data_IF_774741852645
#
_entry.id   IF_774741852645
#
_cell.length_a   1.000
_cell.length_b   1.000
_cell.length_c   1.000
_cell.angle_alpha   90.00
_cell.angle_beta   90.00
_cell.angle_gamma   90.00
#
_symmetry.space_group_name_H-M   'P 1'
#
loop_
_entity.id
_entity.type
_entity.pdbx_description
1 polymer ?
#
# COMPACT_ATOMS: atom_id res chain seq x y z
N UNK A 1 -16.99 -1.77 -2.36
CA UNK A 1 -17.05 -0.81 -1.25
C UNK A 1 -17.15 0.62 -1.76
N UNK A 2 -17.59 1.43 -0.97
CA UNK A 2 -18.08 2.90 -1.26
C UNK A 2 -16.90 3.58 -1.79
N UNK A 3 -16.68 4.21 -3.04
CA UNK A 3 -14.92 5.32 -3.14
C UNK A 3 -15.14 6.08 -2.53
N UNK A 4 -13.65 6.69 -2.25
CA UNK A 4 -13.64 8.00 -1.45
C UNK A 4 -14.57 8.90 -2.01
N UNK A 5 -14.16 9.02 -3.31
CA UNK A 5 -14.88 10.15 -4.07
C UNK A 5 -16.83 10.47 -3.91
N UNK A 6 -16.93 8.97 -4.09
CA UNK A 6 -18.50 8.38 -3.82
C UNK A 6 -18.84 9.30 -2.40
N UNK A 7 -18.35 8.56 -1.62
CA UNK A 7 -18.53 9.50 -0.06
C UNK A 7 -18.23 10.75 -0.05
N UNK A 8 -17.12 11.54 -0.58
CA UNK A 8 -17.27 13.00 -0.30
C UNK A 8 -18.26 13.75 -1.31
N UNK A 9 -19.04 13.08 -2.28
CA UNK A 9 -19.69 13.55 -3.03
C UNK A 9 -21.29 13.42 -2.22
N UNK A 10 -21.42 12.67 -1.49
CA UNK A 10 -22.52 12.30 -0.86
C UNK A 10 -22.40 13.55 0.18
N UNK A 11 -21.78 14.06 0.82
CA UNK A 11 -21.62 14.95 1.64
C UNK A 11 -21.15 15.71 1.35
N UNK A 12 -21.59 16.33 -0.03
CA UNK A 12 -21.82 17.72 -0.79
C UNK A 12 -20.10 18.24 -0.96
N UNK A 13 -19.15 17.72 -1.58
CA UNK A 13 -17.37 17.89 -1.29
C UNK A 13 -17.42 18.91 -0.45
N UNK A 14 -16.79 18.72 0.42
CA UNK A 14 -16.66 19.85 1.33
C UNK A 14 -15.04 19.90 0.89
N UNK A 15 -14.67 21.20 1.15
CA UNK A 15 -13.23 21.96 1.17
C UNK A 15 -12.52 21.18 2.50
N UNK A 16 -11.79 20.44 2.01
CA UNK A 16 -10.66 20.02 3.23
C UNK A 16 -9.24 19.67 2.41
N UNK A 17 -8.97 21.16 1.82
CA UNK A 17 -7.53 21.65 1.79
C UNK A 17 -6.86 22.15 2.47
N UNK A 18 -7.18 22.28 4.27
CA UNK A 18 -6.27 22.47 5.00
C UNK A 18 -5.68 21.89 5.79
N UNK A 19 -6.44 20.49 5.23
CA UNK A 19 -5.49 19.45 6.38
C UNK A 19 -4.56 18.87 5.20
N UNK A 20 -4.21 19.43 3.73
CA UNK A 20 -2.90 19.26 3.06
C UNK A 20 -1.94 19.25 3.64
N UNK A 21 -1.28 19.57 4.68
CA UNK A 21 0.07 19.72 5.20
C UNK A 21 0.19 18.60 6.01
N UNK A 22 -0.84 18.03 6.68
CA UNK A 22 -0.76 17.51 7.66
C UNK A 22 -0.14 16.20 6.98
N UNK A 23 0.97 15.64 7.88
CA UNK A 23 1.46 13.97 8.07
C UNK A 23 1.38 13.47 8.74
N UNK A 24 0.63 13.27 9.77
CA UNK A 24 0.15 12.56 11.22
C UNK A 24 -1.12 12.82 11.36
N UNK A 25 -2.10 12.02 11.32
CA UNK A 25 -3.84 11.63 11.34
C UNK A 25 -3.61 10.64 12.76
N UNK A 26 -4.82 11.36 13.65
CA UNK A 26 -5.45 10.41 14.44
C UNK A 26 -6.09 9.39 13.61
N UNK A 27 -6.21 8.15 14.15
CA UNK A 27 -7.64 7.27 13.47
C UNK A 27 -8.95 7.92 13.23
N UNK A 28 -9.38 8.51 14.57
CA UNK A 28 -10.52 9.48 14.14
C UNK A 28 -10.31 10.66 12.69
N UNK A 29 -8.94 11.34 12.72
CA UNK A 29 -9.13 12.29 11.74
C UNK A 29 -9.15 11.82 10.00
N UNK A 30 -8.69 10.40 10.19
CA UNK A 30 -8.35 9.55 8.97
C UNK A 30 -9.35 9.02 8.22
N UNK A 31 -10.27 8.34 9.20
CA UNK A 31 -11.48 7.76 9.15
C UNK A 31 -12.78 9.27 8.32
N UNK A 32 -12.59 10.53 9.17
CA UNK A 32 -13.33 11.57 8.87
C UNK A 32 -13.27 11.96 7.69
N UNK A 33 -11.74 12.43 7.42
CA UNK A 33 -11.14 12.78 6.37
C UNK A 33 -11.11 11.96 5.11
N UNK A 34 -11.68 10.40 5.13
CA UNK A 34 -11.59 9.47 4.44
C UNK A 34 -13.44 9.60 3.96
N UNK A 35 -13.60 10.01 4.89
CA UNK A 35 -15.60 10.19 4.52
C UNK A 35 -16.08 11.48 3.67
N UNK A 36 -15.34 12.24 4.14
CA UNK A 36 -15.79 13.96 3.55
C UNK A 36 -15.93 14.43 4.86
N UNK A 37 -15.76 14.22 5.44
CA UNK A 37 -16.24 14.76 7.25
C UNK A 37 -14.94 15.62 7.67
N UNK A 38 -14.99 17.11 8.05
CA UNK A 38 -14.00 17.68 8.66
C UNK A 38 -13.66 17.61 10.15
N UNK A 39 -12.78 17.02 10.62
CA UNK A 39 -12.54 16.65 12.01
C UNK A 39 -12.86 17.81 12.94
N UNK A 40 -12.71 18.78 12.40
CA UNK A 40 -12.43 20.10 13.10
C UNK A 40 -13.58 20.69 13.56
N UNK A 41 -14.52 19.97 13.14
CA UNK A 41 -16.17 19.97 13.38
C UNK A 41 -16.70 19.42 14.69
N UNK A 42 -15.97 18.37 15.01
CA UNK A 42 -16.30 17.10 15.79
C UNK A 42 -14.73 16.89 16.75
N UNK A 43 -14.07 18.36 16.96
CA UNK A 43 -13.04 17.74 17.90
C UNK A 43 -13.47 17.80 19.38
N UNK A 44 -13.55 16.95 19.76
CA UNK A 44 -13.77 17.03 21.69
C UNK A 44 -12.73 16.04 21.96
N UNK A 45 -12.15 16.90 23.42
CA UNK A 45 -11.14 15.92 23.82
C UNK A 45 -11.22 14.74 24.91
N UNK A 46 -12.43 14.16 24.86
CA UNK A 46 -12.55 12.95 25.19
C UNK A 46 -13.44 12.08 24.15
N UNK A 47 -13.01 10.78 23.75
CA UNK A 47 -13.10 9.80 23.02
C UNK A 47 -15.01 9.54 22.95
N UNK A 48 -15.57 9.51 24.04
CA UNK A 48 -16.52 8.67 24.54
C UNK A 48 -17.85 9.44 23.85
N UNK A 49 -17.61 10.67 23.08
CA UNK A 49 -18.73 11.34 22.66
C UNK A 49 -19.01 11.31 20.87
N UNK A 50 -17.93 10.55 20.21
CA UNK A 50 -17.72 10.77 18.60
C UNK A 50 -18.60 10.35 17.98
N UNK A 51 -19.36 8.76 18.64
CA UNK A 51 -20.30 8.35 17.90
C UNK A 51 -21.72 8.96 18.04
N UNK A 52 -21.73 9.20 19.13
CA UNK A 52 -22.87 10.19 19.89
C UNK A 52 -23.19 11.78 18.74
N UNK A 53 -21.77 12.53 19.11
CA UNK A 53 -21.53 13.93 18.26
C UNK A 53 -22.05 13.56 16.63
N UNK A 54 -21.36 12.57 16.27
CA UNK A 54 -21.92 12.42 14.55
C UNK A 54 -23.38 11.72 14.32
N UNK A 55 -23.84 11.03 15.04
CA UNK A 55 -25.49 10.94 15.45
C UNK A 55 -26.20 11.68 15.51
N UNK A 56 -26.24 12.81 16.29
CA UNK A 56 -26.64 14.20 17.25
C UNK A 56 -26.71 15.13 15.68
N UNK A 57 -25.87 15.65 15.34
CA UNK A 57 -25.17 16.28 14.22
C UNK A 57 -25.88 15.59 12.84
N UNK A 58 -26.30 13.90 12.94
CA UNK A 58 -26.90 13.33 11.56
C UNK A 58 -25.89 13.90 10.62
N UNK A 59 -24.59 13.94 10.70
CA UNK A 59 -23.88 13.72 10.07
C UNK A 59 -23.73 12.73 8.91
N UNK A 60 -23.55 12.90 7.64
CA UNK A 60 -23.62 12.30 6.00
C UNK A 60 -22.22 11.50 6.15
N UNK A 61 -22.37 9.95 5.94
CA UNK A 61 -21.18 8.90 6.15
C UNK A 61 -20.94 8.34 7.43
N UNK A 62 -21.62 8.93 8.35
CA UNK A 62 -21.03 8.81 10.04
C UNK A 62 -20.86 7.23 10.29
N UNK A 63 -21.90 6.47 9.88
CA UNK A 63 -21.66 4.98 9.52
C UNK A 63 -20.45 4.73 9.13
N UNK A 64 -20.09 5.42 7.84
CA UNK A 64 -18.62 4.81 7.00
C UNK A 64 -17.33 5.21 7.93
N UNK A 65 -17.61 5.77 8.60
CA UNK A 65 -16.40 6.51 9.44
C UNK A 65 -16.22 5.54 11.19
N UNK A 66 -17.12 5.47 11.40
CA UNK A 66 -17.16 4.45 12.59
C UNK A 66 -16.84 2.96 12.12
N UNK A 67 -16.96 2.34 10.89
CA UNK A 67 -16.55 1.35 10.49
C UNK A 67 -14.89 1.55 10.39
N UNK A 68 -15.01 2.68 9.43
CA UNK A 68 -13.23 2.88 9.37
C UNK A 68 -12.57 3.14 9.78
N UNK A 69 -12.84 3.69 10.99
CA UNK A 69 -12.04 3.88 12.55
C UNK A 69 -12.07 1.96 12.78
N UNK A 70 -12.68 0.79 13.32
CA UNK A 70 -12.83 -0.23 13.70
C UNK A 70 -11.83 -0.95 12.68
N UNK A 71 -11.68 -0.76 11.16
CA UNK A 71 -11.25 -1.23 10.04
C UNK A 71 -9.11 -0.50 10.59
N UNK A 72 -9.17 0.77 11.01
CA UNK A 72 -7.98 1.30 10.55
C UNK A 72 -7.16 0.64 12.19
N UNK A 73 -8.20 0.56 13.39
CA UNK A 73 -7.74 -0.17 14.44
C UNK A 73 -6.95 -1.98 14.08
N UNK A 74 -7.68 -2.27 13.45
CA UNK A 74 -7.73 -3.61 13.19
C UNK A 74 -6.38 -3.86 12.35
N UNK A 75 -6.36 -2.83 11.14
CA UNK A 75 -5.12 -2.87 10.32
C UNK A 75 -4.14 -2.80 10.86
N UNK A 76 -3.76 -1.65 11.91
CA UNK A 76 -3.00 -1.58 13.23
C UNK A 76 -2.50 -2.78 13.77
N UNK A 77 -3.49 -3.33 14.59
CA UNK A 77 -3.15 -4.67 15.11
C UNK A 77 -2.76 -5.59 14.20
N UNK A 78 -3.05 -5.91 13.23
CA UNK A 78 -2.30 -6.77 11.99
C UNK A 78 -1.70 -6.38 11.12
N UNK A 79 -1.12 -4.95 11.69
CA UNK A 79 0.59 -4.66 10.77
C UNK A 79 0.72 -3.89 9.40
N UNK A 80 -1.04 -3.78 9.09
CA UNK A 80 -1.64 -3.58 7.80
C UNK A 80 -1.02 -2.34 7.13
N UNK A 81 -1.56 -1.59 8.67
CA UNK A 81 -1.12 0.13 8.39
C UNK A 81 -0.05 0.15 9.53
N UNK A 82 1.16 1.16 9.16
CA UNK A 82 1.98 1.41 9.99
C UNK A 82 1.53 2.61 10.91
N UNK A 83 1.90 3.10 12.41
CA UNK A 83 1.73 3.70 13.18
C UNK A 83 3.09 3.85 13.68
N UNK A 84 3.38 5.09 13.99
CA UNK A 84 4.54 5.53 14.50
C UNK A 84 4.14 5.85 16.11
N UNK A 85 2.98 5.53 16.04
CA UNK A 85 2.30 6.07 17.97
C UNK A 85 1.40 5.18 18.03
N UNK A 86 1.06 4.29 19.16
CA UNK A 86 0.14 3.41 19.12
C UNK A 86 -0.09 4.01 20.59
N UNK A 87 -1.40 4.40 21.27
CA UNK A 87 -2.01 4.38 22.66
C UNK A 87 -2.96 3.86 22.58
N UNK A 88 -2.88 3.21 23.85
CA UNK A 88 -4.07 2.23 24.38
C UNK A 88 -5.15 2.43 25.74
N UNK A 89 -6.22 3.13 25.30
CA UNK A 89 -6.95 3.72 26.66
C UNK A 89 -7.12 1.99 28.01
N UNK A 90 -6.29 2.36 29.30
CA UNK A 90 -6.49 1.59 30.22
C UNK A 90 -6.52 2.10 31.64
N UNK A 91 -7.67 1.12 32.12
CA UNK A 91 -7.80 1.47 33.64
C UNK A 91 -7.13 1.00 34.88
N UNK A 92 -6.84 1.85 35.86
CA UNK A 92 -6.19 1.19 36.72
C UNK A 92 -6.93 0.81 37.74
N UNK A 93 -6.37 0.24 39.17
CA UNK A 93 -7.61 -0.78 39.63
C UNK A 93 -8.40 -0.23 40.61
N UNK A 94 -7.99 1.57 40.51
CA UNK A 94 -9.32 2.38 41.19
C UNK A 94 -9.90 3.00 40.30
N UNK A 95 -9.85 2.30 38.90
CA UNK A 95 -11.18 2.90 38.01
C UNK A 95 -10.83 3.88 37.59
N UNK A 96 -9.38 4.58 37.50
CA UNK A 96 -9.11 5.50 36.75
C UNK A 96 -8.77 5.56 35.81
N UNK A 97 -9.09 5.93 34.44
CA UNK A 97 -8.59 5.92 32.99
C UNK A 97 -7.17 6.65 32.78
N UNK A 98 -6.36 6.14 32.10
CA UNK A 98 -4.90 6.50 31.61
C UNK A 98 -4.82 5.97 30.22
N UNK A 99 -3.73 6.42 29.55
CA UNK A 99 -3.56 6.53 28.45
C UNK A 99 -1.73 5.30 28.56
N UNK A 100 -1.79 4.68 27.98
CA UNK A 100 -0.23 3.60 27.84
C UNK A 100 0.14 3.96 26.73
N UNK A 101 1.28 4.46 25.89
CA UNK A 101 2.11 4.10 25.02
C UNK A 101 2.78 2.57 24.31
N UNK A 102 2.20 2.03 23.97
CA UNK A 102 2.72 0.75 23.48
C UNK A 102 3.28 0.50 22.20
N UNK A 103 4.57 -0.42 21.75
CA UNK A 103 5.10 -0.61 20.09
C UNK A 103 4.06 -1.19 19.70
N UNK A 104 4.01 -0.90 18.50
CA UNK A 104 3.49 -1.75 17.30
C UNK A 104 3.35 -3.39 17.57
N UNK A 105 4.76 -3.86 17.51
CA UNK A 105 5.11 -4.88 17.83
C UNK A 105 4.75 -5.68 18.53
N UNK A 106 4.31 -4.69 19.77
CA UNK A 106 3.90 -6.09 20.91
C UNK A 106 2.06 -5.94 20.93
N UNK A 107 1.79 -5.15 19.63
CA UNK A 107 0.15 -5.37 19.83
C UNK A 107 -0.12 -6.79 19.51
N UNK A 108 -1.55 -7.44 20.28
CA UNK A 108 -2.39 -8.05 20.19
C UNK A 108 -3.74 -7.76 19.89
N UNK A 109 -4.11 -8.90 19.36
CA UNK A 109 -5.65 -8.96 18.60
C UNK A 109 -6.61 -8.39 20.39
N UNK A 110 -6.48 -8.94 21.24
CA UNK A 110 -6.79 -8.46 22.18
C UNK A 110 -6.61 -6.71 22.80
N UNK A 111 -6.15 -6.05 21.87
CA UNK A 111 -5.90 -4.20 22.13
C UNK A 111 -6.32 -3.74 21.21
N UNK A 112 -7.04 -4.48 20.34
CA UNK A 112 -8.03 -3.42 19.47
C UNK A 112 -9.05 -2.73 19.68
N UNK A 113 -9.87 -3.39 21.16
CA UNK A 113 -10.53 -2.69 21.65
C UNK A 113 -10.53 -1.12 22.28
N UNK A 114 -8.41 -1.30 22.85
CA UNK A 114 -8.54 -0.47 24.08
C UNK A 114 -7.47 0.67 22.98
N UNK A 115 -7.48 0.42 21.67
CA UNK A 115 -6.13 1.53 20.93
C UNK A 115 -7.18 3.14 20.47
N UNK A 116 -6.39 3.58 21.58
CA UNK A 116 -6.93 5.54 21.20
C UNK A 116 -6.86 6.13 20.24
N UNK A 117 -8.27 5.74 19.53
CA UNK A 117 -8.47 6.79 18.41
C UNK A 117 -7.83 8.24 18.14
N UNK A 118 -7.88 9.18 18.93
CA UNK A 118 -7.89 10.38 19.24
C UNK A 118 -6.06 10.57 19.51
N UNK A 119 -5.74 9.58 20.43
CA UNK A 119 -3.83 9.77 20.60
C UNK A 119 -3.59 8.92 19.48
N UNK A 120 -3.65 7.63 18.23
CA UNK A 120 -3.40 6.73 18.11
C UNK A 120 -2.79 7.60 16.54
N UNK A 121 -1.42 8.00 16.15
CA UNK A 121 -1.19 8.52 14.90
C UNK A 121 -1.03 7.55 14.06
N UNK A 122 -1.20 7.76 12.43
CA UNK A 122 -1.53 7.43 10.86
C UNK A 122 -0.41 8.31 10.54
N UNK A 123 0.82 7.93 9.35
CA UNK A 123 1.23 8.58 8.44
C UNK A 123 0.34 8.95 7.39
N UNK A 124 0.29 9.38 6.91
CA UNK A 124 -0.26 9.98 5.38
C UNK A 124 -0.20 9.08 4.87
N UNK A 125 0.88 8.69 3.98
CA UNK A 125 1.54 8.24 3.34
C UNK A 125 0.89 5.97 3.37
N UNK A 126 1.74 6.13 4.80
CA UNK A 126 0.78 4.55 5.26
C UNK A 126 -1.07 4.27 5.03
N UNK A 127 -1.45 5.49 5.12
CA UNK A 127 -3.06 5.39 5.28
C UNK A 127 -3.06 5.21 3.86
N UNK A 128 -2.51 5.91 2.66
CA UNK A 128 -2.75 6.20 1.42
C UNK A 128 -2.28 4.58 0.84
N UNK A 129 -1.54 3.73 1.09
CA UNK A 129 -0.86 3.05 1.03
C UNK A 129 -1.95 1.59 1.27
N UNK A 130 -2.74 2.08 2.65
CA UNK A 130 -3.72 0.83 2.67
C UNK A 130 -5.06 1.11 1.96
N UNK A 131 -5.50 2.65 2.26
CA UNK A 131 -6.92 2.89 1.13
C UNK A 131 -6.51 2.31 -0.14
N UNK A 132 -5.84 2.24 -0.75
CA UNK A 132 -5.36 2.12 -2.16
C UNK A 132 -5.20 0.75 -2.51
N UNK A 133 -5.06 -0.37 -1.56
CA UNK A 133 -4.96 -1.59 -1.58
C UNK A 133 -6.61 -2.15 -0.92
N UNK A 134 -7.23 -1.51 0.00
CA UNK A 134 -8.73 -1.87 0.11
C UNK A 134 -9.64 -0.98 -1.06
N UNK A 135 -8.97 0.10 -2.22
CA UNK A 135 -9.71 0.14 -3.19
C UNK A 135 -10.61 1.10 -3.33
N UNK A 136 -10.51 1.88 -1.91
CA UNK A 136 -10.98 3.38 -2.11
C UNK A 136 -10.50 4.45 -2.90
N UNK A 137 -9.60 4.48 -3.60
CA UNK A 137 -9.65 5.33 -4.63
C UNK A 137 -10.04 4.23 -5.88
N UNK A 138 -10.78 5.43 -7.20
CA UNK A 138 -11.14 5.34 -8.21
C UNK A 138 -9.64 4.73 -9.04
N UNK A 139 -9.98 3.40 -9.54
CA UNK A 139 -8.92 3.09 -10.65
C UNK A 139 -8.98 4.58 -11.55
N UNK A 140 -7.55 4.99 -12.32
CA UNK A 140 -6.64 5.70 -13.01
C UNK A 140 -7.88 5.44 -14.67
N UNK A 141 -8.83 6.09 -14.41
CA UNK A 141 -9.05 6.35 -15.42
C UNK A 141 -8.40 6.57 -16.81
N UNK A 142 -7.86 6.00 -17.26
CA UNK A 142 -7.05 5.68 -18.45
C UNK A 142 -7.83 6.39 -19.48
N UNK A 143 -8.05 7.92 -19.58
CA UNK A 143 -8.63 8.37 -20.32
C UNK A 143 -7.71 7.80 -21.58
N UNK A 144 -8.10 6.50 -22.55
CA UNK A 144 -7.46 6.48 -23.66
C UNK A 144 -8.04 7.34 -24.51
N UNK A 145 -7.01 8.55 -24.71
CA UNK A 145 -7.59 9.43 -26.08
C UNK A 145 -7.80 8.62 -27.41
N UNK A 146 -9.07 8.41 -27.71
CA UNK A 146 -9.70 7.87 -28.75
C UNK A 146 -9.35 9.10 -29.55
N UNK A 147 -7.80 9.10 -30.69
CA UNK A 147 -7.70 10.04 -31.48
C UNK A 147 -9.03 9.63 -32.38
N UNK A 148 -10.02 10.54 -32.31
CA UNK A 148 -10.51 10.86 -33.30
C UNK A 148 -10.25 11.96 -34.07
N UNK A 149 -9.80 12.07 -35.24
CA UNK A 149 -9.30 12.84 -36.55
C UNK A 149 -10.57 13.95 -36.62
N UNK A 150 -10.52 15.01 -35.34
CA UNK A 150 -11.21 16.05 -36.14
C UNK A 150 -10.58 17.37 -36.55
N UNK A 151 -10.48 17.50 -37.86
CA UNK A 151 -10.34 18.43 -38.67
C UNK A 151 -10.50 20.03 -37.86
N UNK A 152 -9.74 20.59 -36.96
CA UNK A 152 -9.94 21.63 -36.84
C UNK A 152 -9.76 22.95 -37.67
N UNK A 153 -11.64 23.73 -37.07
CA UNK A 153 -11.79 25.16 -37.76
C UNK A 153 -10.72 26.05 -36.38
N UNK A 154 -9.48 26.58 -36.66
CA UNK A 154 -8.95 28.07 -35.94
C UNK A 154 -9.71 28.63 -35.33
N UNK A 155 -9.84 28.74 -34.09
CA UNK A 155 -9.87 30.25 -33.07
C UNK A 155 -9.05 30.24 -31.77
N UNK A 156 -8.51 31.33 -31.35
CA UNK A 156 -7.45 31.91 -30.86
C UNK A 156 -7.13 31.89 -29.07
N UNK A 157 -6.23 31.33 -28.80
CA UNK A 157 -5.91 30.82 -27.54
C UNK A 157 -5.97 32.24 -26.12
N UNK A 158 -6.87 31.77 -25.23
CA UNK A 158 -6.97 32.48 -23.90
C UNK A 158 -6.09 31.77 -23.49
N UNK A 159 -5.31 32.95 -22.48
CA UNK A 159 -4.28 32.44 -21.68
C UNK A 159 -4.45 31.99 -20.77
N UNK A 160 -3.85 30.81 -19.86
CA UNK A 160 -3.85 30.44 -18.79
C UNK A 160 -3.04 30.20 -18.20
N UNK A 161 -2.28 31.55 -17.31
CA UNK A 161 -0.81 31.44 -17.11
C UNK A 161 -0.43 29.79 -16.54
N UNK A 162 0.45 29.39 -16.88
CA UNK A 162 1.47 28.23 -16.85
C UNK A 162 1.62 27.95 -15.38
N UNK A 163 0.56 26.98 -14.90
CA UNK A 163 1.29 25.95 -13.75
C UNK A 163 2.15 25.07 -14.56
N UNK A 164 3.67 25.29 -14.11
CA UNK A 164 4.17 23.87 -14.84
C UNK A 164 4.04 23.01 -13.49
N UNK A 165 3.23 22.47 -14.02
CA UNK A 165 3.51 20.73 -13.30
C UNK A 165 4.41 19.89 -13.16
N UNK A 166 5.32 20.76 -12.16
CA UNK A 166 6.26 19.45 -11.78
C UNK A 166 6.03 17.76 -11.65
N UNK A 167 6.72 17.21 -12.98
CA UNK A 167 6.70 15.79 -13.15
C UNK A 167 6.81 15.09 -11.16
N UNK A 168 5.74 14.32 -11.16
CA UNK A 168 6.01 13.67 -9.71
C UNK A 168 6.98 13.23 -9.34
N UNK A 169 7.44 12.84 -8.74
CA UNK A 169 9.20 12.40 -7.89
C UNK A 169 8.72 11.15 -8.93
N UNK A 170 9.71 10.65 -9.86
CA UNK A 170 9.75 9.31 -9.90
C UNK A 170 10.49 8.79 -9.07
N UNK A 171 10.37 8.45 -7.95
CA UNK A 171 11.52 7.87 -6.85
C UNK A 171 12.30 6.49 -7.90
N UNK A 172 13.24 7.16 -8.63
CA UNK A 172 14.05 6.02 -8.81
C UNK A 172 15.49 5.75 -8.76
N UNK A 173 15.70 4.65 -7.65
CA UNK A 173 16.79 4.29 -7.61
C UNK A 173 17.48 3.14 -8.73
N UNK A 174 18.93 3.28 -8.30
CA UNK A 174 19.59 2.51 -9.75
C UNK A 174 19.02 0.74 -9.01
N UNK A 175 18.44 0.22 -8.14
CA UNK A 175 18.33 -1.08 -7.68
C UNK A 175 16.84 -1.05 -8.70
N UNK A 176 15.92 0.17 -8.38
CA UNK A 176 14.83 0.14 -9.22
C UNK A 176 15.18 -0.38 -10.65
N UNK A 177 15.93 0.52 -11.13
CA UNK A 177 16.33 0.20 -12.55
C UNK A 177 16.72 -1.14 -13.05
N UNK A 178 17.64 -1.81 -11.78
CA UNK A 178 18.57 -3.51 -12.50
C UNK A 178 17.24 -3.94 -12.42
N UNK A 179 15.76 -3.84 -11.41
CA UNK A 179 15.46 -4.71 -11.26
C UNK A 179 13.91 -4.79 -12.61
N UNK A 180 13.83 -3.97 -13.21
CA UNK A 180 12.91 -3.57 -14.58
C UNK A 180 14.27 -4.19 -15.65
N UNK A 181 15.63 -3.49 -15.68
CA UNK A 181 16.21 -4.49 -16.43
C UNK A 181 16.38 -5.91 -17.11
N UNK A 182 16.39 -6.10 -15.30
CA UNK A 182 16.51 -7.76 -15.38
C UNK A 182 15.16 -8.34 -15.78
N UNK A 183 14.21 -7.95 -15.48
CA UNK A 183 12.68 -8.39 -15.94
C UNK A 183 12.84 -8.48 -17.55
N UNK A 184 12.95 -7.09 -17.86
CA UNK A 184 13.06 -6.92 -19.68
C UNK A 184 13.67 -7.43 -20.69
N UNK A 185 15.23 -8.00 -19.88
CA UNK A 185 16.25 -8.50 -20.47
C UNK A 185 15.57 -10.04 -20.74
N UNK A 186 15.55 -11.13 -19.24
CA UNK A 186 14.88 -12.13 -19.03
C UNK A 186 13.92 -12.93 -18.53
N UNK A 187 13.14 -12.35 -18.89
CA UNK A 187 12.07 -12.49 -17.86
C UNK A 187 10.85 -12.06 -19.23
N UNK A 188 10.57 -11.21 -19.40
CA UNK A 188 9.44 -10.50 -20.41
C UNK A 188 9.08 -11.59 -21.18
N UNK A 189 9.91 -12.12 -21.84
CA UNK A 189 9.68 -13.12 -22.83
C UNK A 189 10.19 -14.51 -22.24
N UNK A 190 10.03 -14.88 -21.57
CA UNK A 190 10.41 -16.24 -21.03
C UNK A 190 9.23 -16.91 -20.95
N UNK A 191 9.20 -18.25 -21.24
CA UNK A 191 8.05 -19.29 -21.60
C UNK A 191 8.09 -20.19 -20.76
N UNK A 192 7.21 -20.15 -19.51
CA UNK A 192 7.77 -21.64 -18.92
C UNK A 192 7.23 -23.13 -19.26
N UNK A 193 6.55 -23.01 -20.40
CA UNK A 193 5.55 -24.24 -21.06
C UNK A 193 6.80 -24.59 -22.44
N UNK A 194 7.44 -23.39 -22.64
CA UNK A 194 8.43 -23.65 -23.82
C UNK A 194 9.95 -23.93 -23.34
N UNK A 195 10.01 -25.24 -24.16
CA UNK A 195 11.20 -25.77 -23.87
C UNK A 195 12.73 -25.00 -23.22
N UNK A 196 12.60 -24.13 -23.11
CA UNK A 196 13.73 -22.77 -22.95
C UNK A 196 13.94 -23.21 -21.40
N UNK A 197 15.47 -23.45 -21.10
CA UNK A 197 16.05 -23.37 -19.59
C UNK A 197 15.90 -21.78 -18.95
N UNK A 198 15.83 -22.08 -17.94
CA UNK A 198 15.58 -20.77 -16.91
C UNK A 198 17.17 -20.15 -16.92
N UNK A 199 17.21 -18.86 -16.91
CA UNK A 199 18.38 -17.88 -17.65
C UNK A 199 19.42 -18.35 -15.96
N UNK A 200 20.44 -18.83 -15.98
CA UNK A 200 21.04 -18.80 -14.31
C UNK A 200 21.72 -17.94 -13.91
N UNK A 201 21.68 -18.09 -12.34
CA UNK A 201 21.39 -16.96 -11.63
C UNK A 201 23.11 -16.45 -11.77
N UNK A 202 24.02 -16.55 -11.59
CA UNK A 202 25.14 -16.08 -12.66
C UNK A 202 25.27 -15.05 -13.58
N UNK A 203 24.36 -15.72 -14.66
CA UNK A 203 24.34 -15.05 -15.80
C UNK A 203 23.53 -13.62 -15.36
N UNK A 204 22.24 -13.80 -15.12
CA UNK A 204 21.63 -12.82 -14.32
C UNK A 204 22.70 -11.90 -13.30
N UNK A 205 23.45 -12.33 -12.51
CA UNK A 205 24.48 -11.16 -11.71
C UNK A 205 25.00 -10.72 -12.39
N UNK A 206 26.40 -11.25 -13.36
CA UNK A 206 26.58 -10.97 -14.01
C UNK A 206 26.68 -9.55 -14.90
N UNK A 207 25.59 -9.73 -15.73
CA UNK A 207 24.93 -8.87 -16.53
C UNK A 207 24.52 -7.67 -15.62
N UNK A 208 23.86 -7.43 -14.51
CA UNK A 208 23.47 -6.87 -13.57
C UNK A 208 24.68 -5.44 -13.16
N UNK A 209 26.05 -6.33 -12.93
CA UNK A 209 27.31 -6.01 -12.45
C UNK A 209 27.71 -4.79 -13.64
N UNK A 210 27.74 -5.41 -15.08
CA UNK A 210 28.15 -5.04 -16.41
C UNK A 210 27.13 -3.75 -16.76
N UNK A 211 25.99 -4.06 -16.72
CA UNK A 211 24.43 -2.47 -16.93
C UNK A 211 24.82 -1.31 -15.52
N UNK A 212 24.82 -1.87 -14.58
CA UNK A 212 24.49 -1.34 -13.53
C UNK A 212 25.94 -0.79 -12.39
N UNK A 213 27.01 -0.18 -13.08
CA UNK A 213 28.16 0.31 -12.07
C UNK A 213 28.12 0.51 -10.78
N UNK A 214 26.67 1.00 -10.26
CA UNK A 214 26.54 1.77 -9.04
C UNK A 214 25.95 0.02 -7.65
N UNK A 215 25.80 -0.72 -8.82
CA UNK A 215 25.33 -2.12 -8.02
C UNK A 215 26.81 -2.97 -8.16
N UNK A 216 27.35 -3.17 -7.66
CA UNK A 216 28.92 -3.90 -7.51
C UNK A 216 28.27 -5.00 -6.37
N UNK A 217 27.85 -4.65 -5.28
CA UNK A 217 27.11 -5.71 -4.36
C UNK A 217 26.79 -7.21 -4.66
N UNK A 218 27.78 -7.97 -4.54
CA UNK A 218 27.30 -9.91 -5.02
C UNK A 218 25.78 -10.16 -4.10
N UNK A 219 25.40 -9.81 -3.05
CA UNK A 219 24.25 -10.10 -1.85
C UNK A 219 23.09 -9.30 -3.23
N UNK A 220 23.29 -7.84 -3.28
CA UNK A 220 22.07 -7.25 -3.78
C UNK A 220 21.84 -7.94 -5.04
N UNK A 221 22.81 -8.30 -6.03
CA UNK A 221 22.92 -8.64 -7.53
C UNK A 221 21.95 -9.91 -7.52
N UNK A 222 22.26 -10.80 -6.01
CA UNK A 222 21.64 -11.89 -5.80
C UNK A 222 19.79 -11.55 -5.41
N UNK A 223 19.92 -10.65 -4.83
CA UNK A 223 18.55 -10.45 -3.93
C UNK A 223 17.66 -9.98 -5.55
N UNK A 224 18.31 -9.01 -6.40
CA UNK A 224 17.46 -8.82 -7.74
C UNK A 224 16.99 -9.72 -7.97
N UNK A 225 17.79 -10.91 -8.26
CA UNK A 225 17.22 -12.11 -9.04
C UNK A 225 16.74 -12.77 -8.62
N UNK A 226 16.63 -13.30 -7.35
CA UNK A 226 15.18 -13.72 -6.62
C UNK A 226 14.32 -13.14 -6.84
N UNK A 227 14.15 -11.84 -6.35
CA UNK A 227 12.98 -10.57 -7.02
C UNK A 227 12.10 -11.45 -8.19
N UNK A 228 13.03 -10.85 -9.02
CA UNK A 228 12.64 -11.01 -10.68
C UNK A 228 12.22 -11.99 -11.10
N UNK A 229 12.74 -13.52 -10.81
CA UNK A 229 12.66 -14.83 -10.91
C UNK A 229 11.20 -15.26 -11.12
N UNK A 230 10.43 -15.81 -12.12
CA UNK A 230 9.68 -16.46 -12.71
C UNK A 230 9.15 -17.66 -11.62
N UNK A 231 7.71 -17.79 -11.02
CA UNK A 231 7.39 -18.79 -9.86
C UNK A 231 8.16 -20.37 -9.89
N UNK A 232 7.74 -20.46 -11.50
CA UNK A 232 8.04 -22.04 -12.01
C UNK A 232 9.81 -21.97 -12.33
N UNK A 233 10.70 -21.42 -12.59
CA UNK A 233 11.67 -21.64 -12.09
C UNK A 233 12.65 -21.41 -10.84
N UNK A 234 11.55 -20.87 -9.67
CA UNK A 234 12.36 -21.08 -8.53
C UNK A 234 12.31 -22.11 -7.75
N UNK A 235 11.38 -23.55 -8.58
CA UNK A 235 11.19 -24.30 -7.89
C UNK A 235 12.51 -25.53 -8.01
N UNK A 236 13.73 -25.26 -9.17
CA UNK A 236 14.51 -25.63 -9.55
C UNK A 236 15.82 -26.03 -8.50
N UNK A 237 16.20 -26.24 -7.60
CA UNK A 237 17.14 -26.74 -6.98
C UNK A 237 17.10 -27.64 -5.24
N UNK A 238 16.34 -28.40 -5.81
CA UNK A 238 16.05 -29.76 -4.39
C UNK A 238 15.75 -30.61 -4.55
N UNK A 239 15.52 -30.96 -5.87
CA UNK A 239 15.48 -32.42 -6.23
C UNK A 239 16.36 -33.12 -6.35
N UNK A 240 16.85 -34.07 -4.85
CA UNK A 240 17.16 -35.16 -4.65
C UNK A 240 16.91 -35.67 -5.60
N UNK A 241 17.36 -36.66 -6.94
CA UNK A 241 16.72 -37.65 -7.68
C UNK A 241 17.46 -38.91 -6.61
N UNK A 242 16.64 -39.40 -5.63
CA UNK A 242 17.23 -40.87 -5.21
C UNK A 242 17.52 -41.60 -6.40
N UNK A 243 18.57 -41.99 -6.74
CA UNK A 243 18.88 -43.34 -7.54
C UNK A 243 18.40 -44.54 -7.06
N UNK A 244 16.87 -44.98 -7.47
CA UNK A 244 16.77 -46.05 -7.21
C UNK A 244 17.37 -47.31 -7.55
N UNK A 245 18.43 -47.74 -6.85
CA UNK A 245 19.33 -49.00 -7.39
C UNK A 245 18.45 -49.97 -8.13
N UNK A 246 18.77 -50.06 -9.42
CA UNK A 246 19.07 -51.52 -10.03
C UNK A 246 19.07 -52.26 -10.20
N UNK A 247 18.85 -52.88 -9.20
CA UNK A 247 19.03 -54.27 -9.33
C UNK A 247 18.70 -55.07 -10.58
N UNK A 248 19.97 -55.31 -10.57
CA UNK A 248 19.97 -56.50 -12.23
C UNK A 248 18.87 -57.68 -12.33
N UNK A 249 18.02 -58.16 -12.96
CA UNK A 249 17.22 -59.16 -13.17
C UNK A 249 18.31 -60.78 -12.47
N UNK A 250 17.36 -61.55 -12.37
CA UNK A 250 17.27 -62.82 -12.35
C UNK A 250 16.00 -63.74 -13.58
N UNK A 251 16.58 -63.96 -13.78
CA UNK A 251 15.95 -64.73 -15.50
C UNK A 251 15.43 -66.11 -14.81
N UNK A 252 14.28 -66.81 -14.73
CA UNK A 252 13.64 -67.98 -14.88
C UNK A 252 14.07 -68.54 -15.14
N UNK A 253 14.47 -69.86 -14.81
CA UNK A 253 14.71 -71.43 -14.99
C UNK A 253 13.75 -72.35 -14.01
#
# INVERSE_FOLDING_TARGET
MSKMRELQSRAGNPDLSHWKNNKLFSIAEAALLTCGIDPLDHNHNFENNLVADLQFKNVVNWRHAILLIRAFKEGICTHEIKSPCVLLNREDYHGNGYTESKEQSALGISDIGDICIFGTRIHRDNLHIWLNYNDYFEPIQSHTISAQNSTYPSHEPIQLNSIVSLPAPIYRTPALDAVQGVVNKFWVSYDPDGNQPPPKQIQVTEWIKANYPDIQAADICKYIDKICRHPEAKKGGNTKVNQQIKIKGVTTK
#
